data_IF_487923056272
#
_entry.id   IF_487923056272
#
_cell.length_a   1.000
_cell.length_b   1.000
_cell.length_c   1.000
_cell.angle_alpha   90.00
_cell.angle_beta   90.00
_cell.angle_gamma   90.00
#
_symmetry.space_group_name_H-M   'P 1'
#
loop_
_entity.id
_entity.type
_entity.pdbx_description
1 polymer ?
#
# COMPACT_ATOMS: atom_id res chain seq x y z
N UNK A 1 -67.64 18.58 -20.07
CA UNK A 1 -66.35 18.40 -20.35
C UNK A 1 -65.75 18.28 -18.56
N UNK A 2 -65.26 16.39 -18.87
CA UNK A 2 -65.15 15.53 -17.18
C UNK A 2 -63.93 15.80 -17.18
N UNK A 3 -62.70 16.23 -16.17
CA UNK A 3 -61.38 15.54 -15.91
C UNK A 3 -61.08 14.45 -15.27
N UNK A 4 -60.92 12.98 -15.73
CA UNK A 4 -60.75 12.17 -14.69
C UNK A 4 -59.22 12.32 -14.37
N UNK A 5 -59.01 12.77 -12.90
CA UNK A 5 -57.70 12.45 -12.57
C UNK A 5 -57.49 11.37 -11.52
N UNK A 6 -56.46 10.75 -11.76
CA UNK A 6 -56.64 9.02 -11.38
C UNK A 6 -55.62 9.40 -10.21
N UNK A 7 -56.80 9.48 -9.11
CA UNK A 7 -56.03 9.08 -7.43
C UNK A 7 -55.38 7.90 -7.49
N UNK A 8 -54.14 8.34 -7.31
CA UNK A 8 -52.76 6.66 -6.92
C UNK A 8 -53.33 6.40 -5.58
N UNK A 9 -54.17 5.46 -5.31
CA UNK A 9 -54.28 4.88 -3.94
C UNK A 9 -53.05 4.09 -3.58
N UNK A 10 -52.07 4.84 -2.70
CA UNK A 10 -51.41 3.50 -2.52
C UNK A 10 -51.85 2.27 -1.17
N UNK A 11 -51.73 1.31 -1.86
CA UNK A 11 -52.33 0.15 -1.20
C UNK A 11 -51.08 -0.61 -0.44
N UNK A 12 -51.31 -1.14 0.41
CA UNK A 12 -50.76 -1.92 1.32
C UNK A 12 -49.12 -2.74 1.07
N UNK A 13 -49.51 -2.96 -0.78
CA UNK A 13 -48.80 -3.90 -1.85
C UNK A 13 -47.62 -3.24 -2.12
N UNK A 14 -47.75 -2.41 -2.80
CA UNK A 14 -47.05 -1.01 -3.16
C UNK A 14 -45.86 -0.53 -2.36
N UNK A 15 -46.71 0.05 -0.96
CA UNK A 15 -45.47 0.12 0.48
C UNK A 15 -44.81 -1.19 0.42
N UNK A 16 -44.93 -2.45 0.64
CA UNK A 16 -44.17 -3.28 0.07
C UNK A 16 -43.49 -3.71 -0.56
N UNK A 17 -43.71 -3.39 -1.69
CA UNK A 17 -42.88 -3.62 -3.29
C UNK A 17 -41.69 -2.61 -2.80
N UNK A 18 -41.87 -1.15 -3.18
CA UNK A 18 -41.16 0.06 -2.34
C UNK A 18 -39.77 -0.52 -1.45
N UNK A 19 -40.13 -0.96 -0.61
CA UNK A 19 -39.43 -1.15 0.58
C UNK A 19 -38.76 -2.58 0.47
N UNK A 20 -39.15 -3.43 -0.15
CA UNK A 20 -38.28 -4.32 -0.39
C UNK A 20 -37.63 -4.32 -1.49
N UNK A 21 -37.82 -3.28 -2.64
CA UNK A 21 -36.90 -3.05 -3.85
C UNK A 21 -35.85 -2.19 -3.03
N UNK A 22 -36.37 -1.23 -1.95
CA UNK A 22 -35.15 -0.71 -1.35
C UNK A 22 -33.72 -1.31 -0.85
N UNK A 23 -34.64 -2.91 0.15
CA UNK A 23 -33.73 -3.63 0.61
C UNK A 23 -32.92 -3.93 0.22
N UNK A 24 -33.63 -4.64 -1.74
CA UNK A 24 -32.20 -5.40 -2.21
C UNK A 24 -31.42 -4.54 -3.04
N UNK A 25 -31.35 -3.11 -2.99
CA UNK A 25 -30.18 -2.19 -3.22
C UNK A 25 -28.93 -2.01 -2.28
N UNK A 26 -29.40 -2.92 -0.94
CA UNK A 26 -28.50 -2.74 0.35
C UNK A 26 -27.35 -3.36 -0.10
N UNK A 27 -27.24 -5.19 -0.46
CA UNK A 27 -26.26 -5.46 -0.98
C UNK A 27 -25.03 -5.21 -1.73
N UNK A 28 -25.24 -4.69 -2.85
CA UNK A 28 -24.71 -4.00 -3.89
C UNK A 28 -23.94 -2.52 -3.13
N UNK A 29 -24.65 -1.83 -2.52
CA UNK A 29 -24.37 -0.51 -1.92
C UNK A 29 -23.31 -0.43 -0.88
N UNK A 30 -23.65 -1.96 0.25
CA UNK A 30 -22.20 -2.60 0.76
C UNK A 30 -21.06 -2.85 0.16
N UNK A 31 -21.63 -3.61 -0.61
CA UNK A 31 -20.03 -4.32 -1.66
C UNK A 31 -19.65 -3.23 -2.18
N UNK A 32 -19.88 -2.09 -2.38
CA UNK A 32 -19.44 -0.89 -2.99
C UNK A 32 -19.11 -0.14 -1.87
N UNK A 33 -19.27 0.55 -0.72
CA UNK A 33 -18.69 0.73 0.61
C UNK A 33 -17.61 -0.18 1.00
N UNK A 34 -17.38 -1.24 0.90
CA UNK A 34 -16.61 -2.20 1.55
C UNK A 34 -15.06 -2.29 0.22
N UNK A 35 -15.60 -1.95 -0.65
CA UNK A 35 -14.51 -2.14 -1.33
C UNK A 35 -13.78 -0.51 -1.66
N UNK A 36 -14.53 0.58 -1.17
CA UNK A 36 -14.29 1.80 -1.43
C UNK A 36 -13.32 2.29 0.12
N UNK A 37 -13.94 1.50 1.02
CA UNK A 37 -12.69 1.42 2.88
C UNK A 37 -11.82 0.56 2.11
N UNK A 38 -11.71 0.11 1.33
CA UNK A 38 -10.51 -0.90 1.59
C UNK A 38 -9.41 -0.16 0.41
N UNK A 39 -10.21 0.31 -0.48
CA UNK A 39 -9.04 1.35 -1.47
C UNK A 39 -8.27 2.89 -0.70
N UNK A 40 -9.07 3.20 0.30
CA UNK A 40 -8.88 4.67 1.10
C UNK A 40 -7.89 3.99 2.23
N UNK A 41 -8.06 2.85 2.82
CA UNK A 41 -7.19 2.05 3.83
C UNK A 41 -6.20 1.96 3.14
N UNK A 42 -5.87 1.20 2.21
CA UNK A 42 -4.72 1.07 1.13
C UNK A 42 -3.89 2.27 0.63
N UNK A 43 -4.50 3.15 0.26
CA UNK A 43 -3.96 4.40 0.26
C UNK A 43 -3.24 5.22 1.31
N UNK A 44 -3.55 4.84 2.11
CA UNK A 44 -3.41 6.21 3.33
C UNK A 44 -2.24 4.96 4.14
N UNK A 45 -1.71 3.88 3.98
CA UNK A 45 -1.09 3.34 4.27
C UNK A 45 0.10 3.61 3.05
N UNK A 46 0.17 3.44 1.71
CA UNK A 46 0.92 3.52 0.77
C UNK A 46 1.43 5.33 0.96
N UNK A 47 0.56 6.30 1.33
CA UNK A 47 1.36 7.92 1.89
C UNK A 47 1.75 7.97 2.81
N UNK A 48 1.58 7.10 3.89
CA UNK A 48 2.33 6.80 5.38
C UNK A 48 3.91 6.13 4.57
N UNK A 49 3.84 5.58 4.18
CA UNK A 49 5.26 4.53 3.93
C UNK A 49 6.03 5.62 3.11
N UNK A 50 5.54 6.16 1.95
CA UNK A 50 6.34 7.10 1.12
C UNK A 50 6.50 8.43 1.95
N UNK A 51 5.62 9.40 2.63
CA UNK A 51 6.52 10.23 3.50
C UNK A 51 7.36 9.51 4.42
N UNK A 52 7.12 8.26 5.13
CA UNK A 52 8.43 7.79 6.25
C UNK A 52 9.17 7.66 5.35
N UNK A 53 9.68 6.81 3.93
CA UNK A 53 10.51 6.80 3.31
C UNK A 53 11.21 8.25 2.82
N UNK A 54 10.63 9.27 2.57
CA UNK A 54 11.36 10.01 2.00
C UNK A 54 11.68 10.99 3.56
N UNK A 55 10.79 11.18 4.94
CA UNK A 55 11.58 11.75 6.24
C UNK A 55 13.06 11.24 6.21
N UNK A 56 13.28 9.98 6.36
CA UNK A 56 14.35 9.14 6.39
C UNK A 56 15.61 9.31 5.60
N UNK A 57 14.91 9.35 4.12
CA UNK A 57 16.10 9.50 3.24
C UNK A 57 16.58 11.03 3.32
N UNK A 58 15.46 12.19 3.77
CA UNK A 58 16.29 13.75 3.97
C UNK A 58 16.73 13.56 5.03
N UNK A 59 16.75 13.21 6.05
CA UNK A 59 17.28 12.78 7.46
C UNK A 59 18.61 12.53 7.55
N UNK A 60 18.88 11.25 6.82
CA UNK A 60 20.22 10.74 6.32
C UNK A 60 20.93 11.66 5.12
N UNK A 61 20.46 11.73 3.95
CA UNK A 61 20.97 13.02 3.30
C UNK A 61 21.74 14.05 3.93
N UNK A 62 20.93 14.61 4.59
CA UNK A 62 21.41 15.42 5.92
C UNK A 62 22.89 15.38 6.85
N UNK A 63 23.07 14.57 6.69
CA UNK A 63 24.32 13.54 7.34
C UNK A 63 25.11 13.45 6.63
N UNK A 64 25.69 13.83 5.80
CA UNK A 64 26.78 13.85 4.65
C UNK A 64 27.74 13.24 5.84
N UNK A 65 28.62 13.21 6.70
CA UNK A 65 29.47 12.77 7.70
C UNK A 65 29.17 10.74 7.73
N UNK A 66 28.00 10.29 7.52
CA UNK A 66 28.07 8.94 7.60
C UNK A 66 28.42 8.37 6.50
N UNK A 67 28.30 8.94 5.36
CA UNK A 67 28.64 8.44 4.34
C UNK A 67 29.90 9.22 3.94
N UNK A 68 31.09 9.72 4.96
CA UNK A 68 32.49 10.20 4.38
C UNK A 68 33.09 8.75 4.19
N UNK A 69 33.91 8.87 2.89
CA UNK A 69 33.91 7.49 2.71
C UNK A 69 35.73 7.12 3.26
N UNK A 70 36.14 8.46 3.80
CA UNK A 70 37.48 7.99 4.60
C UNK A 70 36.85 7.44 6.29
N UNK A 71 35.79 7.77 6.46
CA UNK A 71 35.37 6.98 7.51
C UNK A 71 35.04 5.12 7.24
N UNK A 72 34.60 4.64 6.53
CA UNK A 72 34.47 3.18 5.85
C UNK A 72 35.54 2.99 5.47
N UNK A 73 36.86 3.53 4.93
CA UNK A 73 38.30 2.61 5.13
C UNK A 73 38.91 2.21 6.68
N UNK A 74 38.12 0.88 7.13
CA UNK A 74 38.52 -0.29 7.95
C UNK A 74 39.74 -0.67 7.23
N UNK A 75 40.51 -0.68 8.03
CA UNK A 75 41.91 -1.35 7.16
C UNK A 75 42.21 -2.74 6.96
N UNK A 76 40.77 -2.81 7.56
CA UNK A 76 40.83 -4.73 7.71
C UNK A 76 39.35 -4.75 7.35
N UNK A 77 38.28 -5.58 6.90
CA UNK A 77 36.69 -5.82 7.24
C UNK A 77 36.92 -6.77 8.36
N UNK A 78 36.58 -6.64 9.70
CA UNK A 78 36.21 -8.17 10.43
C UNK A 78 34.84 -8.67 10.38
N UNK A 79 34.73 -9.98 9.59
CA UNK A 79 33.70 -10.51 9.47
C UNK A 79 32.66 -11.34 10.48
N UNK A 80 31.54 -10.15 10.10
CA UNK A 80 30.53 -10.34 11.51
C UNK A 80 30.16 -8.98 12.24
N UNK A 81 31.08 -7.64 12.18
CA UNK A 81 30.71 -6.90 12.58
C UNK A 81 30.60 -5.73 11.86
N UNK A 82 31.52 -5.55 10.28
CA UNK A 82 31.18 -5.20 9.54
C UNK A 82 30.34 -5.38 8.16
N UNK A 83 29.56 -4.38 7.76
CA UNK A 83 28.87 -5.02 6.47
C UNK A 83 29.33 -4.37 5.24
N UNK A 84 29.47 -5.64 4.12
CA UNK A 84 30.41 -4.92 2.75
C UNK A 84 29.15 -5.25 1.84
N UNK A 85 28.50 -3.76 1.29
CA UNK A 85 27.81 -3.59 0.04
C UNK A 85 28.41 -4.13 -0.94
N UNK A 86 27.82 -4.96 -1.40
CA UNK A 86 28.68 -5.68 -2.80
C UNK A 86 28.05 -4.71 -3.81
N UNK A 87 28.73 -4.25 -5.46
CA UNK A 87 28.05 -3.41 -6.52
C UNK A 87 27.36 -4.48 -7.28
N UNK A 88 26.16 -3.54 -7.10
CA UNK A 88 24.96 -4.48 -8.51
C UNK A 88 25.18 -3.99 -9.56
N UNK A 89 25.75 -5.04 -10.53
CA UNK A 89 25.27 -5.13 -11.79
C UNK A 89 24.03 -4.51 -12.32
N UNK A 90 23.12 -4.85 -11.47
CA UNK A 90 21.50 -4.48 -12.38
C UNK A 90 20.90 -4.14 -11.36
N UNK A 91 19.84 -3.20 -11.24
CA UNK A 91 19.02 -2.62 -10.61
C UNK A 91 18.24 -3.52 -9.93
N UNK A 92 17.47 -3.39 -8.48
CA UNK A 92 16.61 -4.28 -7.97
C UNK A 92 15.09 -3.63 -8.06
N UNK A 93 14.12 -4.86 -8.21
CA UNK A 93 12.75 -4.48 -7.73
C UNK A 93 12.44 -4.22 -6.26
N UNK A 94 12.19 -3.47 -6.07
CA UNK A 94 11.92 -3.15 -4.48
C UNK A 94 10.12 -3.85 -4.61
N UNK A 95 10.23 -5.07 -5.07
CA UNK A 95 8.58 -5.54 -4.87
C UNK A 95 8.20 -6.70 -4.12
N UNK A 96 9.69 -6.96 -3.08
CA UNK A 96 9.17 -7.99 -1.75
C UNK A 96 10.21 -9.46 -2.55
N UNK A 97 10.33 -9.54 -3.64
CA UNK A 97 10.75 -10.74 -4.24
C UNK A 97 12.17 -10.68 -4.17
N UNK A 98 13.08 -12.24 -3.88
CA UNK A 98 14.52 -12.29 -4.02
C UNK A 98 14.75 -12.86 -4.79
N UNK A 99 14.50 -12.67 -6.25
CA UNK A 99 14.57 -13.48 -7.24
C UNK A 99 15.68 -12.89 -7.77
N UNK A 100 15.81 -11.18 -7.65
CA UNK A 100 16.81 -10.40 -8.49
C UNK A 100 18.16 -10.20 -7.85
N UNK A 101 17.93 -11.23 -6.43
CA UNK A 101 19.51 -11.31 -6.00
C UNK A 101 19.80 -12.16 -5.54
N UNK A 102 19.32 -13.72 -6.47
CA UNK A 102 19.72 -14.98 -7.09
C UNK A 102 21.23 -15.22 -7.03
N UNK A 103 21.55 -14.44 -7.79
CA UNK A 103 23.46 -14.38 -8.61
C UNK A 103 24.34 -13.45 -7.16
N UNK A 104 23.60 -13.29 -6.25
CA UNK A 104 24.42 -12.50 -5.50
C UNK A 104 24.28 -13.82 -3.45
N UNK A 105 23.45 -14.67 -3.99
CA UNK A 105 23.64 -16.16 -3.17
C UNK A 105 24.83 -16.03 -2.66
N UNK A 106 26.29 -16.59 -3.09
CA UNK A 106 27.48 -16.89 -2.69
C UNK A 106 28.03 -15.40 -1.49
N UNK A 107 27.61 -14.48 -1.38
CA UNK A 107 27.89 -13.22 -0.79
C UNK A 107 26.70 -13.09 0.30
N UNK A 108 26.01 -13.56 0.18
CA UNK A 108 24.67 -13.67 1.33
C UNK A 108 25.15 -14.25 2.96
N UNK A 109 25.18 -13.06 3.72
CA UNK A 109 25.36 -13.39 5.24
C UNK A 109 24.43 -14.30 6.09
N UNK A 110 24.37 -14.87 6.28
CA UNK A 110 22.76 -15.36 7.06
C UNK A 110 22.95 -15.08 8.54
N UNK A 111 22.76 -13.69 8.83
CA UNK A 111 22.21 -13.18 9.93
C UNK A 111 21.12 -13.78 10.72
N UNK A 112 21.22 -14.73 11.90
CA UNK A 112 19.95 -15.80 13.01
C UNK A 112 19.57 -15.35 13.50
#
# INVERSE_FOLDING_TARGET
MMKFSPQLRFGLRTKVILISSFLLLLPWLGYKYVWEMEKLLRQGQEQTLIGTTRAVATALNERPNLFNLQASFLKSVEKGKDLYAYDLQNPIKLDGKLSDWHDYDNQMVNYG
#
